data_IF_636774989741
#
_entry.id   IF_636774989741
#
_cell.length_a   1.000
_cell.length_b   1.000
_cell.length_c   1.000
_cell.angle_alpha   90.00
_cell.angle_beta   90.00
_cell.angle_gamma   90.00
#
_symmetry.space_group_name_H-M   'P 1'
#
loop_
_entity.id
_entity.type
_entity.pdbx_description
1 polymer ?
#
# COMPACT_ATOMS: atom_id res chain seq x y z
N UNK A 1 -6.18 -4.85 -21.69
CA UNK A 1 -6.11 -3.76 -20.68
C UNK A 1 -6.62 -2.81 -20.25
N UNK A 2 -6.97 -2.10 -19.03
CA UNK A 2 -7.70 -0.78 -19.02
C UNK A 2 -6.51 0.10 -19.11
N UNK A 3 -6.69 1.28 -19.53
CA UNK A 3 -6.19 1.99 -20.03
C UNK A 3 -5.96 3.19 -18.96
N UNK A 4 -4.89 3.91 -18.12
CA UNK A 4 -4.54 4.55 -17.14
C UNK A 4 -5.29 5.86 -17.73
N UNK A 5 -6.19 6.72 -16.97
CA UNK A 5 -7.00 7.20 -17.04
C UNK A 5 -7.13 8.68 -16.48
N UNK A 6 -6.69 7.83 -15.27
CA UNK A 6 -6.84 9.13 -14.07
C UNK A 6 -5.34 9.78 -13.19
N UNK A 7 -5.02 10.78 -13.17
CA UNK A 7 -3.85 11.19 -12.55
C UNK A 7 -4.03 12.07 -11.60
N UNK A 8 -5.43 12.57 -11.00
CA UNK A 8 -5.66 13.32 -9.58
C UNK A 8 -7.17 12.53 -9.60
N UNK A 9 -7.19 12.34 -7.90
CA UNK A 9 -8.48 11.74 -7.05
C UNK A 9 -9.61 12.43 -8.06
N UNK A 10 -10.48 11.80 -7.90
CA UNK A 10 -11.94 11.93 -8.34
C UNK A 10 -13.01 11.29 -7.98
N UNK A 11 -14.37 11.81 -8.20
CA UNK A 11 -15.56 11.93 -7.31
C UNK A 11 -16.03 10.21 -6.91
N UNK A 12 -15.78 9.13 -7.95
CA UNK A 12 -16.38 8.08 -7.77
C UNK A 12 -15.05 7.45 -6.71
N UNK A 13 -14.18 7.75 -6.61
CA UNK A 13 -13.40 7.55 -5.11
C UNK A 13 -13.15 8.37 -3.84
N UNK A 14 -13.72 9.27 -3.75
CA UNK A 14 -13.74 10.62 -3.00
C UNK A 14 -14.39 9.51 -1.60
N UNK A 15 -13.16 9.82 -0.39
CA UNK A 15 -13.21 9.10 0.81
C UNK A 15 -14.14 10.09 1.69
N UNK A 16 -14.95 11.14 1.47
CA UNK A 16 -16.48 11.85 1.63
C UNK A 16 -17.89 10.88 1.44
N UNK A 17 -17.83 9.69 0.43
CA UNK A 17 -18.57 9.22 0.05
C UNK A 17 -19.39 8.54 1.03
N UNK A 18 -20.37 8.01 1.47
CA UNK A 18 -21.11 7.50 2.58
C UNK A 18 -20.51 5.79 2.40
N UNK A 19 -20.70 5.35 1.64
CA UNK A 19 -20.64 4.17 0.96
C UNK A 19 -18.66 3.73 1.33
N UNK A 20 -18.30 4.57 1.40
CA UNK A 20 -17.17 4.64 1.11
C UNK A 20 -16.02 4.83 2.89
N UNK A 21 -17.13 4.96 4.02
CA UNK A 21 -17.12 5.17 5.66
C UNK A 21 -16.24 3.90 5.90
N UNK A 22 -15.12 4.82 6.94
CA UNK A 22 -14.08 3.75 8.07
C UNK A 22 -14.65 4.07 9.09
N UNK A 23 -15.98 4.37 9.22
CA UNK A 23 -16.11 4.53 10.60
C UNK A 23 -16.56 3.60 11.45
N UNK A 24 -15.81 3.48 12.75
CA UNK A 24 -16.08 2.37 13.36
C UNK A 24 -15.04 1.36 13.04
N UNK A 25 -14.06 1.52 12.38
CA UNK A 25 -12.92 0.94 11.88
C UNK A 25 -11.15 0.97 12.66
N UNK A 26 -10.34 0.10 13.16
CA UNK A 26 -9.09 0.24 13.25
C UNK A 26 -8.29 0.04 11.93
N UNK A 27 -7.68 0.78 11.90
CA UNK A 27 -6.50 0.91 10.36
C UNK A 27 -4.98 0.91 10.67
N UNK A 28 -4.40 0.68 9.98
CA UNK A 28 -2.91 0.23 10.23
C UNK A 28 -1.99 0.38 9.04
N UNK A 29 -1.20 1.44 9.53
CA UNK A 29 -0.22 2.25 7.81
C UNK A 29 0.80 1.80 8.09
N UNK A 30 1.79 1.16 7.30
CA UNK A 30 3.19 0.88 7.36
C UNK A 30 3.72 2.11 6.45
N UNK A 31 4.83 2.70 6.94
CA UNK A 31 5.47 4.35 6.15
C UNK A 31 4.50 5.60 6.32
N UNK A 32 3.62 5.24 7.38
CA UNK A 32 2.68 6.54 7.56
C UNK A 32 3.30 7.98 8.11
N UNK A 33 4.58 8.11 8.16
CA UNK A 33 5.00 9.52 8.40
C UNK A 33 5.24 10.28 7.32
N UNK A 34 5.36 10.01 5.95
CA UNK A 34 5.70 10.42 4.82
C UNK A 34 5.32 10.23 3.16
N UNK A 35 5.18 11.01 2.49
CA UNK A 35 4.50 10.12 1.14
C UNK A 35 3.36 9.99 0.96
N UNK A 36 3.26 8.92 -0.10
CA UNK A 36 2.04 8.00 -0.10
C UNK A 36 1.23 7.26 1.25
N UNK A 37 2.38 7.32 1.89
CA UNK A 37 2.01 6.76 3.09
C UNK A 37 0.93 7.65 4.17
N UNK A 38 1.49 8.92 4.47
CA UNK A 38 1.26 9.70 5.23
C UNK A 38 -0.03 10.36 4.73
N UNK A 39 -0.50 10.43 2.89
CA UNK A 39 -1.72 10.85 1.90
C UNK A 39 -2.45 9.60 2.67
N UNK A 40 -2.22 8.26 2.01
CA UNK A 40 -3.29 7.59 2.23
C UNK A 40 -4.04 7.74 4.33
N UNK A 41 -3.21 8.24 5.34
CA UNK A 41 -3.44 8.37 6.36
C UNK A 41 -4.37 9.10 6.45
N UNK A 42 -3.84 10.64 5.85
CA UNK A 42 -5.19 11.62 5.56
C UNK A 42 -6.41 11.30 5.10
N UNK A 43 -6.55 10.13 3.68
CA UNK A 43 -7.55 9.73 3.11
C UNK A 43 -8.76 8.75 3.78
N UNK A 44 -8.18 8.14 4.93
CA UNK A 44 -8.35 7.20 5.99
C UNK A 44 -9.46 8.32 7.01
N UNK A 45 -8.62 9.23 7.91
CA UNK A 45 -9.25 10.30 8.52
C UNK A 45 -10.35 10.79 7.66
N UNK A 46 -10.17 11.13 6.78
CA UNK A 46 -11.29 11.78 5.42
C UNK A 46 -12.45 11.03 5.81
N UNK A 47 -12.66 9.69 5.60
CA UNK A 47 -13.48 8.37 5.28
C UNK A 47 -14.13 8.30 6.61
N UNK A 48 -13.72 8.77 8.06
CA UNK A 48 -14.13 8.86 9.28
C UNK A 48 -13.68 7.25 10.11
N UNK A 49 -12.24 7.11 9.93
CA UNK A 49 -11.53 6.07 10.50
C UNK A 49 -11.86 6.41 12.13
N UNK A 50 -11.86 5.37 12.73
CA UNK A 50 -12.24 5.91 14.24
C UNK A 50 -9.90 5.67 15.15
N UNK A 51 -9.92 4.99 14.69
CA UNK A 51 -8.23 4.45 15.21
C UNK A 51 -6.99 4.08 13.91
N UNK A 52 -6.67 4.94 14.19
CA UNK A 52 -5.04 4.89 13.19
C UNK A 52 -3.89 4.43 13.58
N UNK A 53 -3.19 3.42 13.40
CA UNK A 53 -2.03 3.60 13.70
C UNK A 53 -1.08 3.73 12.29
N UNK A 54 0.17 4.39 12.48
CA UNK A 54 0.94 4.85 12.16
C UNK A 54 2.52 4.08 12.28
N UNK A 55 2.91 3.00 11.40
CA UNK A 55 4.47 2.41 11.78
C UNK A 55 5.50 3.34 10.60
N UNK A 56 6.63 3.19 11.09
CA UNK A 56 7.66 3.92 10.43
C UNK A 56 9.18 4.18 10.95
N UNK A 57 9.98 4.58 10.65
CA UNK A 57 11.69 4.58 11.14
C UNK A 57 11.88 5.64 11.48
N UNK A 58 10.91 6.66 11.70
CA UNK A 58 11.35 7.92 11.64
C UNK A 58 10.25 8.43 12.44
N UNK A 59 10.56 8.51 14.04
CA UNK A 59 9.57 9.15 15.08
C UNK A 59 8.87 10.36 14.89
N UNK A 60 9.83 11.38 14.43
CA UNK A 60 9.28 12.70 14.53
C UNK A 60 8.33 13.10 13.01
N UNK A 61 8.44 12.21 11.63
CA UNK A 61 7.87 12.38 10.79
C UNK A 61 6.06 11.77 11.07
N UNK A 62 5.97 10.68 11.82
CA UNK A 62 4.79 9.90 12.25
C UNK A 62 4.47 10.77 13.34
N UNK A 63 5.04 11.90 14.06
CA UNK A 63 4.03 12.71 15.62
C UNK A 63 3.47 13.74 14.54
N UNK A 64 4.34 14.28 13.35
CA UNK A 64 4.01 15.83 12.58
C UNK A 64 2.71 15.25 11.95
N UNK A 65 2.82 13.91 11.38
CA UNK A 65 1.47 13.66 10.80
C UNK A 65 0.37 12.81 11.28
N UNK A 66 0.21 12.63 12.55
CA UNK A 66 -0.83 12.23 13.49
C UNK A 66 -1.07 13.67 14.25
N UNK A 67 -0.37 14.95 14.46
CA UNK A 67 -0.66 15.94 14.87
C UNK A 67 -1.05 16.53 13.72
N UNK A 68 -1.33 16.62 12.12
CA UNK A 68 -1.86 17.05 11.55
C UNK A 68 -3.30 16.73 11.07
N UNK A 69 -3.46 14.85 11.54
CA UNK A 69 -4.73 14.18 11.27
C UNK A 69 -5.79 14.49 12.41
N UNK A 70 -5.17 14.84 13.47
CA UNK A 70 -5.91 14.61 14.67
C UNK A 70 -6.66 16.46 14.81
N UNK A 71 -5.66 17.18 14.32
CA UNK A 71 -6.25 18.66 14.47
C UNK A 71 -7.06 18.82 12.88
N UNK A 72 -7.24 18.09 11.89
CA UNK A 72 -8.47 18.42 11.05
C UNK A 72 -9.34 17.68 10.95
N UNK A 73 -9.45 15.89 11.90
CA UNK A 73 -9.81 15.16 11.87
C UNK A 73 -10.18 14.78 13.10
N UNK A 74 -10.95 15.48 14.43
CA UNK A 74 -10.68 15.45 15.82
C UNK A 74 -11.22 13.80 15.88
N UNK A 75 -11.89 13.25 15.18
CA UNK A 75 -12.64 12.23 15.67
C UNK A 75 -11.82 11.18 15.37
N UNK A 76 -11.12 11.51 14.87
CA UNK A 76 -9.87 9.79 14.65
C UNK A 76 -8.51 10.41 15.20
N UNK A 77 -8.69 8.97 16.44
CA UNK A 77 -7.33 9.25 17.15
C UNK A 77 -6.18 8.40 16.41
N UNK A 78 -4.99 8.71 16.55
CA UNK A 78 -3.93 7.97 15.64
C UNK A 78 -3.29 7.52 17.03
N UNK A 79 -2.52 6.68 16.61
CA UNK A 79 -1.32 5.99 17.74
C UNK A 79 0.08 5.93 17.00
N UNK A 80 1.40 6.38 16.99
CA UNK A 80 2.19 5.96 16.15
C UNK A 80 3.78 5.01 17.03
N UNK A 81 4.06 4.39 16.01
CA UNK A 81 5.21 2.87 16.23
C UNK A 81 6.17 3.51 15.69
N UNK A 82 7.31 3.78 16.66
CA UNK A 82 8.36 3.73 15.73
C UNK A 82 9.27 2.53 15.67
N UNK A 83 8.78 1.81 14.22
CA UNK A 83 9.44 0.10 13.75
C UNK A 83 10.38 0.39 12.55
N UNK A 84 10.88 -0.67 12.30
CA UNK A 84 11.60 -1.53 10.99
C UNK A 84 10.69 -2.59 10.82
N UNK A 85 10.07 -2.52 10.25
CA UNK A 85 9.02 -3.96 9.59
C UNK A 85 10.27 -5.09 9.02
N UNK A 86 11.43 -4.78 8.73
CA UNK A 86 12.74 -6.18 8.44
C UNK A 86 12.91 -6.54 10.35
N UNK A 87 12.81 -6.04 11.42
CA UNK A 87 12.70 -6.50 12.70
C UNK A 87 11.41 -6.98 12.90
N UNK A 88 11.02 -8.23 13.16
CA UNK A 88 10.23 -9.30 13.32
C UNK A 88 9.09 -9.57 14.45
N UNK A 89 10.20 -8.90 15.52
CA UNK A 89 9.70 -9.15 16.66
C UNK A 89 8.97 -7.48 16.85
N UNK A 90 9.87 -6.63 16.79
CA UNK A 90 9.07 -5.00 16.74
C UNK A 90 8.29 -4.53 16.45
N UNK A 91 7.78 -5.27 14.47
CA UNK A 91 6.82 -5.44 14.19
C UNK A 91 5.75 -6.41 15.05
N UNK A 92 5.70 -7.24 15.84
CA UNK A 92 5.02 -7.87 16.41
C UNK A 92 4.32 -7.29 17.86
N UNK A 93 5.55 -6.72 18.37
CA UNK A 93 4.65 -5.68 19.28
C UNK A 93 4.36 -4.64 18.95
N UNK A 94 4.59 -4.00 17.92
CA UNK A 94 3.74 -2.78 17.26
C UNK A 94 2.52 -3.09 17.29
N UNK A 95 1.93 -4.28 16.82
CA UNK A 95 0.65 -4.42 16.71
C UNK A 95 -0.05 -4.70 17.69
N UNK A 96 0.72 -5.53 18.28
CA UNK A 96 -0.46 -6.36 19.74
C UNK A 96 -0.51 -4.92 20.98
N UNK A 97 0.62 -4.17 20.60
CA UNK A 97 0.10 -3.14 21.32
C UNK A 97 -0.95 -2.06 20.56
N UNK A 98 -0.76 -2.19 20.02
CA UNK A 98 -2.02 -1.07 19.02
C UNK A 98 -3.25 -1.56 18.87
N UNK A 99 -3.76 -3.19 19.13
CA UNK A 99 -4.96 -4.06 18.99
C UNK A 99 -5.33 -4.00 20.75
N UNK A 100 -4.30 -3.60 21.87
CA UNK A 100 -4.59 -3.66 23.24
C UNK A 100 -5.01 -2.18 23.51
N UNK A 101 -4.84 -1.20 22.37
CA UNK A 101 -4.86 0.32 22.83
C UNK A 101 -6.21 0.44 22.12
N UNK A 102 -6.36 -0.43 21.32
CA UNK A 102 -8.05 0.08 20.74
C UNK A 102 -9.13 -0.85 21.58
N UNK A 103 -8.28 -1.89 22.26
CA UNK A 103 -9.21 -2.70 22.78
C UNK A 103 -9.96 -3.85 21.67
N UNK A 104 -9.67 -4.36 20.87
CA UNK A 104 -10.21 -4.61 19.19
C UNK A 104 -9.47 -5.35 18.67
N UNK A 105 -9.68 -6.10 17.22
CA UNK A 105 -9.08 -6.24 16.26
C UNK A 105 -9.03 -5.58 15.09
N UNK A 106 -7.64 -5.49 14.33
CA UNK A 106 -7.50 -4.77 13.28
C UNK A 106 -7.95 -4.67 12.07
N UNK A 107 -9.14 -4.00 11.28
CA UNK A 107 -10.21 -4.11 10.37
C UNK A 107 -9.12 -3.90 8.65
N UNK A 108 -8.58 -3.11 8.69
CA UNK A 108 -7.44 -2.39 7.54
C UNK A 108 -6.16 -2.44 8.01
N UNK A 109 -5.15 -3.01 7.42
CA UNK A 109 -4.06 -3.23 6.87
C UNK A 109 -3.52 -2.78 5.67
N UNK A 110 -2.86 -1.38 5.47
CA UNK A 110 -1.76 -0.94 4.30
C UNK A 110 -1.04 -1.10 4.66
N UNK A 111 -0.37 -1.87 3.96
CA UNK A 111 1.30 -2.61 3.62
C UNK A 111 2.00 -1.56 2.37
N UNK A 112 2.36 -0.60 3.30
CA UNK A 112 3.24 0.57 1.96
C UNK A 112 4.08 0.87 1.99
N UNK A 113 4.90 0.42 3.21
CA UNK A 113 6.25 0.54 3.69
C UNK A 113 7.31 0.11 2.29
N UNK A 114 8.42 0.52 2.01
CA UNK A 114 8.90 0.03 1.02
C UNK A 114 10.05 0.56 1.11
N UNK A 115 11.31 -0.24 0.51
CA UNK A 115 12.58 0.73 0.20
C UNK A 115 12.85 0.50 -1.60
N UNK A 116 13.47 1.46 -1.92
CA UNK A 116 14.56 0.90 -3.33
C UNK A 116 15.87 1.30 -3.32
N UNK A 117 16.83 0.32 -3.94
CA UNK A 117 17.84 0.33 -3.97
C UNK A 117 18.61 1.47 -4.83
N UNK A 118 19.52 1.87 -4.94
CA UNK A 118 20.22 2.93 -5.73
C UNK A 118 19.99 1.95 -7.39
N UNK A 119 19.40 2.72 -8.24
CA UNK A 119 19.57 2.60 -9.72
C UNK A 119 21.10 2.02 -10.42
N UNK A 120 21.15 0.77 -10.03
CA UNK A 120 22.86 -0.04 -10.67
C UNK A 120 22.88 -1.22 -11.24
N UNK A 121 23.93 -1.45 -11.86
CA UNK A 121 23.88 -2.66 -12.63
C UNK A 121 23.88 -3.71 -11.98
N UNK A 122 23.46 -4.97 -11.89
CA UNK A 122 23.66 -5.96 -11.59
C UNK A 122 25.28 -6.30 -11.05
N UNK A 123 26.24 -6.10 -11.91
CA UNK A 123 27.33 -6.73 -12.02
C UNK A 123 28.42 -5.11 -11.46
N UNK A 124 27.59 -4.20 -10.80
CA UNK A 124 28.78 -3.26 -9.84
C UNK A 124 27.61 -2.25 -8.68
N UNK A 125 26.45 -3.14 -8.29
CA UNK A 125 25.13 -2.78 -7.31
C UNK A 125 26.00 -3.22 -6.14
N UNK A 126 26.13 -2.14 -5.60
CA UNK A 126 26.49 -2.62 -4.13
C UNK A 126 25.67 -4.24 -3.05
N UNK A 127 26.11 -4.86 -2.72
CA UNK A 127 25.10 -5.83 -2.45
C UNK A 127 24.44 -6.16 -1.10
N UNK A 128 24.83 -5.17 -0.34
CA UNK A 128 23.96 -5.34 1.19
C UNK A 128 22.80 -3.97 0.22
N UNK A 129 23.50 -3.12 -0.51
CA UNK A 129 21.87 -2.10 -0.53
C UNK A 129 20.85 -2.58 -1.50
N UNK A 130 21.61 -3.18 -2.44
CA UNK A 130 20.66 -4.22 -3.53
C UNK A 130 19.53 -5.36 -2.55
N UNK A 131 20.67 -5.90 -1.83
CA UNK A 131 19.48 -6.65 -0.28
C UNK A 131 18.68 -6.34 0.22
N UNK A 132 19.19 -4.55 0.75
CA UNK A 132 17.85 -4.26 1.58
C UNK A 132 16.37 -3.85 0.61
N UNK A 133 16.60 -4.33 -0.27
CA UNK A 133 15.11 -4.37 -0.98
C UNK A 133 14.41 -5.37 -0.92
N UNK A 134 15.06 -6.59 -0.23
CA UNK A 134 14.57 -7.91 -0.32
C UNK A 134 14.23 -7.84 1.54
N UNK A 135 15.00 -7.47 2.00
CA UNK A 135 14.87 -6.71 3.79
C UNK A 135 13.63 -6.30 3.84
N UNK A 136 13.47 -5.37 3.47
CA UNK A 136 12.75 -4.71 3.57
C UNK A 136 10.77 -4.66 2.70
N UNK A 137 11.10 -4.98 1.44
CA UNK A 137 10.16 -5.65 0.60
C UNK A 137 9.26 -6.36 0.61
N UNK A 138 10.23 -7.99 1.09
CA UNK A 138 9.76 -9.11 1.20
C UNK A 138 9.49 -9.54 2.40
N UNK A 139 11.06 -9.65 2.97
CA UNK A 139 10.85 -10.00 4.61
C UNK A 139 10.27 -9.20 5.39
N UNK A 140 10.62 -7.62 5.17
CA UNK A 140 9.29 -6.86 6.11
C UNK A 140 7.78 -7.18 5.94
N UNK A 141 7.15 -7.33 5.08
CA UNK A 141 5.77 -7.32 4.65
C UNK A 141 5.58 -8.84 4.73
N UNK A 142 6.21 -9.91 5.02
CA UNK A 142 6.40 -11.33 5.63
C UNK A 142 5.92 -10.88 7.14
N UNK A 143 7.02 -10.72 7.71
CA UNK A 143 7.13 -10.36 8.88
C UNK A 143 5.31 -9.33 9.33
N UNK A 144 5.43 -8.35 9.17
CA UNK A 144 4.09 -7.69 8.82
C UNK A 144 2.91 -8.66 8.87
N UNK A 145 2.33 -9.66 7.54
CA UNK A 145 1.63 -10.24 7.69
C UNK A 145 1.32 -11.56 9.34
N UNK A 146 2.42 -11.63 9.29
CA UNK A 146 2.59 -13.06 10.40
C UNK A 146 2.06 -12.07 11.90
N UNK A 147 2.29 -11.08 11.94
CA UNK A 147 2.28 -10.30 13.02
C UNK A 147 0.73 -9.45 13.16
N UNK A 148 -0.05 -9.68 11.87
CA UNK A 148 -1.21 -8.87 11.46
C UNK A 148 -1.94 -9.71 11.54
N UNK A 149 -1.82 -11.09 11.06
CA UNK A 149 -3.11 -12.48 11.06
C UNK A 149 -3.89 -12.34 12.07
N UNK A 150 -3.32 -12.97 13.73
CA UNK A 150 -3.92 -13.57 14.53
C UNK A 150 -4.41 -12.08 15.74
N UNK A 151 -4.11 -10.85 14.56
CA UNK A 151 -4.93 -9.63 15.38
C UNK A 151 -5.95 -8.74 14.61
N UNK A 152 -6.31 -9.49 13.06
CA UNK A 152 -7.05 -9.29 12.40
C UNK A 152 -8.51 -9.81 12.35
N UNK A 153 -9.06 -8.73 12.25
CA UNK A 153 -10.98 -8.82 12.29
C UNK A 153 -10.90 -10.11 11.24
N UNK A 154 -13.22 -10.54 11.25
CA UNK A 154 -13.35 -11.30 10.31
C UNK A 154 -14.05 -10.43 8.80
N UNK A 155 -13.15 -10.52 8.30
CA UNK A 155 -13.24 -9.99 6.56
C UNK A 155 -12.64 -8.99 6.39
N UNK A 156 -11.18 -8.81 7.32
CA UNK A 156 -10.41 -7.52 7.20
C UNK A 156 -9.57 -7.04 5.74
N UNK A 157 -9.37 -5.80 5.66
CA UNK A 157 -8.83 -5.75 4.54
C UNK A 157 -7.48 -5.51 4.50
N UNK A 158 -6.32 -6.15 3.45
CA UNK A 158 -5.38 -6.09 3.34
C UNK A 158 -4.78 -5.51 2.13
N UNK A 159 -4.07 -4.51 2.25
CA UNK A 159 -4.03 -3.55 0.82
C UNK A 159 -2.31 -3.30 0.59
N UNK A 160 -2.23 -3.55 -0.66
CA UNK A 160 -0.34 -3.77 -0.85
C UNK A 160 -0.30 -2.61 -1.81
N UNK A 161 0.69 -1.98 -0.93
CA UNK A 161 1.02 -0.63 -2.04
C UNK A 161 2.23 -1.19 -2.98
N UNK A 162 1.77 -1.83 -3.92
CA UNK A 162 2.99 -2.62 -4.87
C UNK A 162 3.71 -1.90 -5.90
N UNK A 163 3.80 -2.30 -6.94
CA UNK A 163 4.21 -1.40 -8.47
C UNK A 163 4.06 -1.83 -9.58
N UNK A 164 4.08 -1.15 -10.62
CA UNK A 164 3.35 -1.65 -12.08
C UNK A 164 5.01 -2.11 -12.58
N UNK A 165 6.00 -1.75 -11.18
CA UNK A 165 7.42 -2.35 -11.96
C UNK A 165 7.98 -3.63 -12.39
N UNK A 166 6.82 -4.31 -11.36
CA UNK A 166 6.79 -5.73 -11.47
C UNK A 166 6.77 -6.30 -12.54
N UNK A 167 6.17 -5.81 -13.56
CA UNK A 167 5.28 -6.62 -15.09
C UNK A 167 5.94 -5.40 -16.48
N UNK A 168 5.92 -4.35 -15.49
CA UNK A 168 6.44 -3.57 -17.28
C UNK A 168 7.97 -3.85 -17.70
N UNK A 169 8.17 -2.92 -18.90
CA UNK A 169 9.29 -3.56 -19.81
C UNK A 169 10.53 -3.41 -19.25
N UNK A 170 11.56 -3.86 -19.65
CA UNK A 170 13.03 -3.53 -18.79
C UNK A 170 13.61 -1.84 -18.30
N UNK A 171 14.12 -1.68 -17.54
CA UNK A 171 14.77 -0.51 -17.11
C UNK A 171 15.78 -0.72 -16.56
N UNK A 172 16.76 -0.21 -16.81
CA UNK A 172 18.23 -0.41 -16.52
C UNK A 172 18.51 -0.23 -14.94
N UNK A 173 19.20 -0.96 -13.98
CA UNK A 173 19.65 -0.73 -12.58
C UNK A 173 18.32 -0.61 -11.61
N UNK A 174 17.22 -1.20 -12.16
CA UNK A 174 16.42 -1.43 -11.01
C UNK A 174 16.05 -2.57 -10.74
N UNK A 175 16.69 -3.36 -10.42
CA UNK A 175 16.41 -5.10 -10.73
C UNK A 175 16.47 -5.61 -9.17
N UNK A 176 16.88 -4.76 -7.98
CA UNK A 176 17.32 -5.07 -6.78
C UNK A 176 15.47 -4.59 -6.19
N UNK A 177 15.08 -3.52 -6.49
CA UNK A 177 13.65 -2.77 -6.92
C UNK A 177 12.61 -3.94 -6.92
N UNK A 178 12.83 -4.07 -8.42
CA UNK A 178 11.43 -4.58 -9.06
C UNK A 178 11.80 -5.93 -8.68
N UNK A 179 12.78 -6.90 -8.28
CA UNK A 179 13.14 -7.92 -7.99
C UNK A 179 12.10 -8.47 -6.59
N UNK A 180 12.15 -7.55 -5.46
CA UNK A 180 11.88 -7.71 -4.56
C UNK A 180 10.46 -7.31 -4.40
N UNK A 181 9.47 -6.01 -5.17
CA UNK A 181 8.34 -6.17 -5.33
C UNK A 181 7.47 -7.16 -6.25
N UNK A 182 8.02 -7.74 -7.10
CA UNK A 182 7.57 -9.15 -7.70
C UNK A 182 7.74 -10.21 -6.33
N UNK A 183 8.47 -10.57 -5.61
CA UNK A 183 8.64 -10.69 -4.77
C UNK A 183 7.28 -10.87 -3.27
N UNK A 184 7.17 -9.58 -3.05
CA UNK A 184 6.24 -8.83 -2.05
C UNK A 184 4.81 -9.35 -2.83
N UNK A 185 4.75 -8.84 -4.11
CA UNK A 185 3.67 -8.93 -5.21
C UNK A 185 3.11 -10.94 -5.09
N UNK A 186 4.10 -11.50 -5.03
CA UNK A 186 3.87 -13.07 -4.46
C UNK A 186 3.17 -13.44 -3.51
N UNK A 187 4.00 -12.95 -2.07
CA UNK A 187 3.78 -12.87 -1.02
C UNK A 187 2.31 -12.81 -0.58
N UNK A 188 1.54 -11.63 -0.86
CA UNK A 188 0.16 -10.94 -1.04
C UNK A 188 -0.37 -12.16 -1.52
N UNK A 189 -0.04 -12.74 -2.94
CA UNK A 189 -0.75 -13.55 -4.07
C UNK A 189 -1.68 -14.96 -2.99
N UNK A 190 -0.38 -15.64 -2.20
CA UNK A 190 -0.37 -16.64 -1.12
C UNK A 190 -0.87 -16.55 -0.13
N UNK A 191 -0.95 -15.24 0.06
CA UNK A 191 -1.36 -14.89 1.50
C UNK A 191 -3.25 -14.65 1.71
N UNK A 192 -3.68 -14.70 0.80
CA UNK A 192 -5.09 -14.12 -0.02
C UNK A 192 -5.81 -15.83 -0.53
N UNK A 193 -4.55 -16.11 -1.07
CA UNK A 193 -5.14 -17.80 -1.07
C UNK A 193 -5.77 -18.86 0.00
N UNK A 194 -4.15 -19.16 0.69
CA UNK A 194 -4.53 -19.32 2.46
C UNK A 194 -5.12 -18.29 3.17
N UNK A 195 -5.55 -17.37 2.80
CA UNK A 195 -6.88 -16.37 4.15
C UNK A 195 -8.20 -16.07 3.28
N UNK A 196 -9.14 -16.90 3.16
CA UNK A 196 -10.05 -16.40 2.48
C UNK A 196 -11.02 -15.88 2.62
N UNK A 197 -11.17 -15.93 4.05
CA UNK A 197 -11.70 -15.40 4.91
C UNK A 197 -11.64 -13.44 4.55
N UNK A 198 -10.41 -13.05 4.21
CA UNK A 198 -9.64 -11.91 4.26
C UNK A 198 -10.41 -11.55 2.97
N UNK A 199 -9.90 -10.38 2.35
CA UNK A 199 -9.87 -9.38 1.27
C UNK A 199 -8.85 -8.52 0.93
N UNK A 200 -7.83 -9.16 0.14
CA UNK A 200 -6.30 -8.70 -0.21
C UNK A 200 -6.37 -8.19 -1.51
N UNK A 201 -6.24 -6.98 -1.70
CA UNK A 201 -5.64 -6.39 -2.96
C UNK A 201 -4.37 -5.76 -2.99
N UNK A 202 -3.79 -5.64 -4.24
CA UNK A 202 -1.95 -4.94 -4.28
C UNK A 202 -2.96 -4.03 -5.77
N UNK A 203 -2.27 -3.24 -5.55
CA UNK A 203 -2.42 -2.24 -6.44
C UNK A 203 -0.73 -1.29 -6.90
N UNK A 204 -0.82 -0.68 -7.77
CA UNK A 204 0.14 0.37 -8.30
C UNK A 204 -0.27 1.50 -7.87
N UNK A 205 0.42 2.22 -7.17
CA UNK A 205 0.07 3.77 -7.05
C UNK A 205 0.32 4.67 -7.84
N UNK A 206 0.89 4.66 -8.96
CA UNK A 206 0.98 5.66 -10.05
C UNK A 206 2.41 6.14 -9.81
N UNK A 207 2.82 7.23 -10.34
CA UNK A 207 4.17 7.75 -10.49
C UNK A 207 4.16 8.99 -9.61
N UNK A 208 4.69 8.88 -7.98
CA UNK A 208 4.53 10.11 -7.40
C UNK A 208 5.63 10.53 -7.07
N UNK A 209 6.12 11.96 -7.12
CA UNK A 209 7.15 12.91 -6.99
C UNK A 209 6.95 13.23 -5.68
N UNK A 210 8.29 14.29 -5.00
CA UNK A 210 7.94 14.32 -3.99
C UNK A 210 8.25 13.31 -3.09
N UNK A 211 8.55 12.44 -2.65
CA UNK A 211 8.51 11.03 -1.92
C UNK A 211 10.69 11.15 -1.99
N UNK A 212 10.27 10.27 -0.96
CA UNK A 212 11.63 10.00 -0.37
C UNK A 212 12.78 9.26 -1.21
N UNK A 213 11.39 8.29 -1.72
CA UNK A 213 12.14 7.33 -3.04
C UNK A 213 12.12 7.76 -4.38
N UNK A 214 11.50 8.91 -4.81
CA UNK A 214 11.91 9.51 -5.90
C UNK A 214 12.71 10.38 -5.97
N UNK A 215 13.14 10.84 -4.72
CA UNK A 215 14.09 11.83 -5.01
C UNK A 215 15.24 11.47 -5.51
N UNK A 216 15.63 10.53 -5.44
CA UNK A 216 16.85 9.58 -6.35
C UNK A 216 17.02 9.81 -8.02
N UNK A 217 15.67 9.96 -8.32
CA UNK A 217 15.26 10.11 -9.87
C UNK A 217 14.82 11.54 -10.34
N UNK A 218 15.20 12.78 -9.40
CA UNK A 218 14.81 13.79 -10.49
C UNK A 218 15.71 14.14 -11.49
N UNK A 219 16.99 13.79 -11.77
CA UNK A 219 17.54 13.76 -13.10
C UNK A 219 17.11 12.98 -14.24
N UNK A 220 16.47 11.72 -13.51
CA UNK A 220 15.82 10.83 -14.86
C UNK A 220 14.25 11.85 -15.33
N UNK A 221 13.39 11.95 -14.48
CA UNK A 221 12.51 12.73 -14.28
C UNK A 221 12.77 13.65 -15.14
N UNK A 222 13.39 14.53 -14.93
CA UNK A 222 13.29 15.74 -15.69
C UNK A 222 14.11 15.62 -17.24
N UNK A 223 15.50 14.58 -17.12
CA UNK A 223 15.40 14.44 -18.66
C UNK A 223 14.39 13.95 -19.61
N UNK A 224 13.40 12.64 -19.08
CA UNK A 224 12.58 12.31 -19.80
C UNK A 224 11.02 13.07 -19.92
N UNK A 225 10.55 13.87 -19.14
CA UNK A 225 9.85 15.10 -19.15
C UNK A 225 8.40 14.28 -18.94
N UNK A 226 8.87 13.37 -17.30
CA UNK A 226 7.90 13.21 -16.99
C UNK A 226 6.72 13.72 -16.05
N UNK A 227 5.48 12.88 -16.30
CA UNK A 227 4.88 14.00 -15.18
C UNK A 227 4.10 13.08 -14.42
N UNK A 228 4.43 13.26 -12.62
CA UNK A 228 3.64 12.42 -11.86
C UNK A 228 2.23 12.60 -11.57
N UNK A 229 1.64 11.76 -10.87
CA UNK A 229 0.49 11.34 -10.07
C UNK A 229 0.45 12.43 -9.45
N UNK A 230 -1.17 12.91 -9.33
CA UNK A 230 -1.35 13.37 -7.54
C UNK A 230 -1.02 12.60 -6.43
N UNK A 231 -0.77 12.69 -5.54
CA UNK A 231 -0.76 11.81 -4.14
C UNK A 231 -2.23 11.39 -3.60
N UNK A 232 -2.83 12.10 -3.95
CA UNK A 232 -4.51 11.96 -3.57
C UNK A 232 -5.21 10.91 -4.09
N UNK A 233 -4.83 10.65 -5.66
CA UNK A 233 -5.14 9.21 -6.18
C UNK A 233 -4.90 8.36 -5.55
N UNK A 234 -3.71 7.49 -5.32
CA UNK A 234 -3.86 6.28 -4.37
C UNK A 234 -3.91 6.49 -3.03
N UNK A 235 -4.39 7.56 -2.53
CA UNK A 235 -4.56 7.51 -1.48
C UNK A 235 -6.13 8.02 -1.09
N UNK A 236 -7.31 7.96 -1.72
CA UNK A 236 -8.20 7.92 -1.94
C UNK A 236 -8.60 6.53 -2.54
N UNK A 237 -8.22 6.14 -3.59
CA UNK A 237 -8.46 4.45 -4.55
C UNK A 237 -8.14 3.77 -3.20
N UNK A 238 -6.99 4.12 -2.03
CA UNK A 238 -6.91 2.73 -0.99
C UNK A 238 -8.13 2.92 -0.32
N UNK A 239 -8.73 4.10 0.00
CA UNK A 239 -10.07 3.52 0.79
C UNK A 239 -11.13 3.03 -0.23
N UNK A 240 -11.18 3.72 -1.43
CA UNK A 240 -12.28 2.83 -2.18
C UNK A 240 -11.59 1.42 -1.84
N UNK A 241 -10.80 0.77 -1.84
CA UNK A 241 -10.52 -0.71 -2.19
C UNK A 241 -10.30 -1.37 -0.42
N UNK A 242 -10.29 -0.72 0.50
CA UNK A 242 -11.28 -0.98 1.67
C UNK A 242 -12.42 -1.00 1.86
N UNK A 243 -13.32 -0.32 0.76
CA UNK A 243 -14.67 -0.65 0.70
C UNK A 243 -15.53 -1.94 0.50
N UNK A 244 -15.96 -2.49 0.80
CA UNK A 244 -17.75 -3.43 0.10
C UNK A 244 -17.38 -3.30 -1.42
N UNK A 245 -17.07 -2.45 -2.38
CA UNK A 245 -17.35 -1.85 -3.63
C UNK A 245 -16.28 -2.70 -4.50
N UNK A 246 -15.23 -3.02 -3.93
CA UNK A 246 -14.01 -3.78 -4.06
C UNK A 246 -13.66 -5.19 -3.72
N UNK A 247 -14.61 -5.30 -3.26
CA UNK A 247 -14.39 -7.21 -2.93
C UNK A 247 -14.45 -8.09 -4.16
N UNK A 248 -14.57 -7.78 -5.19
CA UNK A 248 -14.61 -8.37 -6.42
C UNK A 248 -13.08 -8.65 -6.71
N UNK A 249 -12.35 -8.05 -6.44
CA UNK A 249 -11.20 -7.23 -7.00
C UNK A 249 -10.08 -8.35 -5.87
N UNK A 250 -10.22 -9.06 -4.71
CA UNK A 250 -9.82 -9.78 -4.03
C UNK A 250 -8.74 -11.22 -4.53
N UNK A 251 -7.11 -10.64 -4.20
CA UNK A 251 -6.45 -11.36 -5.10
C UNK A 251 -5.84 -10.84 -6.35
N UNK A 252 -6.33 -9.51 -7.11
CA UNK A 252 -6.23 -9.05 -7.97
C UNK A 252 -5.08 -8.11 -8.04
N UNK A 253 -4.57 -7.32 -8.99
CA UNK A 253 -3.49 -6.41 -9.05
C UNK A 253 -4.37 -5.73 -9.94
N UNK A 254 -4.17 -4.39 -9.91
CA UNK A 254 -4.54 -3.09 -9.92
C UNK A 254 -4.19 -1.62 -10.12
N UNK A 255 -4.21 -0.83 -11.07
CA UNK A 255 -3.55 0.22 -10.97
C UNK A 255 -4.39 1.37 -10.36
N UNK A 256 -3.98 2.47 -9.76
CA UNK A 256 -4.75 3.88 -8.95
C UNK A 256 -5.09 4.72 -9.98
N UNK A 257 -4.69 4.86 -11.26
CA UNK A 257 -5.04 5.20 -12.73
C UNK A 257 -6.21 4.71 -13.75
N UNK A 258 -6.92 3.50 -12.80
CA UNK A 258 -7.68 2.76 -13.66
C UNK A 258 -9.33 3.21 -12.96
N UNK A 259 -10.21 3.56 -13.93
CA UNK A 259 -11.58 3.77 -13.61
C UNK A 259 -12.23 2.84 -13.05
N UNK A 260 -12.80 3.19 -11.50
CA UNK A 260 -13.43 2.23 -10.58
C UNK A 260 -14.95 2.05 -11.88
N UNK A 261 -15.58 2.60 -12.69
CA UNK A 261 -16.76 2.30 -13.33
C UNK A 261 -16.41 1.09 -14.22
N UNK A 262 -14.65 1.07 -14.79
CA UNK A 262 -14.52 0.11 -15.62
C UNK A 262 -13.98 -1.18 -14.59
N UNK A 263 -13.18 -0.69 -13.52
CA UNK A 263 -12.96 -1.87 -12.96
C UNK A 263 -14.32 -2.66 -12.23
N UNK A 264 -15.44 -2.18 -12.24
CA UNK A 264 -17.02 -2.66 -11.82
C UNK A 264 -17.61 -3.55 -12.97
N UNK A 265 -17.20 -3.31 -14.42
CA UNK A 265 -17.90 -3.30 -15.55
C UNK A 265 -16.91 -4.32 -15.16
N UNK A 266 -16.09 -4.70 -15.36
CA UNK A 266 -15.22 -6.11 -15.60
C UNK A 266 -15.34 -7.42 -14.51
N UNK A 267 -16.71 -7.07 -13.58
CA UNK A 267 -16.10 -7.82 -13.02
C UNK A 267 -16.83 -9.28 -13.21
N UNK A 268 -17.76 -9.27 -13.80
CA UNK A 268 -18.19 -10.71 -14.09
C UNK A 268 -17.59 -11.70 -15.40
N UNK A 269 -16.38 -10.97 -16.28
CA UNK A 269 -15.62 -11.47 -16.43
C UNK A 269 -14.51 -11.90 -15.34
N UNK A 270 -13.98 -11.43 -14.37
CA UNK A 270 -13.49 -11.62 -13.49
C UNK A 270 -13.20 -12.93 -12.65
N UNK A 271 -14.85 -12.91 -12.54
CA UNK A 271 -15.44 -14.49 -11.71
C UNK A 271 -15.36 -16.03 -13.19
N UNK A 272 -15.15 -15.19 -14.57
CA UNK A 272 -15.30 -16.36 -15.20
C UNK A 272 -13.33 -16.83 -15.85
N UNK A 273 -12.64 -15.96 -15.18
CA UNK A 273 -10.90 -15.98 -15.72
C UNK A 273 -10.24 -15.81 -14.18
N UNK A 274 -9.85 -16.77 -13.27
CA UNK A 274 -8.82 -16.59 -11.92
C UNK A 274 -7.71 -16.25 -12.31
N UNK A 275 -6.89 -16.11 -13.31
CA UNK A 275 -5.66 -15.27 -13.72
C UNK A 275 -5.70 -13.64 -14.72
N UNK A 276 -7.18 -13.32 -14.63
CA UNK A 276 -6.68 -12.11 -15.14
C UNK A 276 -6.80 -10.86 -14.50
N UNK A 277 -5.59 -9.72 -14.22
CA UNK A 277 -5.58 -8.75 -13.50
C UNK A 277 -4.35 -9.52 -12.43
N UNK A 278 -4.08 -10.87 -12.65
CA UNK A 278 -2.50 -11.10 -11.80
C UNK A 278 -1.41 -11.23 -12.95
N UNK A 279 -0.12 -10.97 -12.03
CA UNK A 279 1.17 -11.63 -12.68
C UNK A 279 1.68 -12.78 -12.71
N UNK A 280 1.55 -13.12 -14.27
CA UNK A 280 2.44 -14.78 -13.99
C UNK A 280 2.72 -14.93 -15.45
N UNK A 281 3.20 -16.36 -15.62
CA UNK A 281 3.42 -16.66 -16.74
C UNK A 281 2.18 -16.66 -18.26
N UNK A 282 2.65 -15.88 -19.20
CA UNK A 282 1.56 -16.14 -20.32
C UNK A 282 2.46 -17.48 -21.11
N UNK A 283 1.05 -18.32 -20.95
CA UNK A 283 1.59 -19.80 -21.76
C UNK A 283 0.74 -19.35 -23.25
#
# INVERSE_FOLDING_TARGET
MLSPIHKTTYPAISPLRPELSTKGKNALITGGGSGIGASIAKSFAKSGVNNLALLGRTGKTLLVNKAEIEDKHPQTKVWTYTVDISDSESTRYALEAYAKTVNGKIDILIANAGYMPKAERITVADPDDWWSGFEINTKGNFNLLRAFDPLAAPGARVIHVSSRSTYIEYLEGFSGYRASKLAAYKLFSWYANENPDKVVHQFDPGFIFDTGMTATFEGLIKEKGLVGDDVELPSDFSVWLASNEANFLSGRFVECAWDVGDLKAAKEDLKASWNKWTIGLLL
#
